data_IF_284411276128
#
_entry.id   IF_284411276128
#
_cell.length_a   1.000
_cell.length_b   1.000
_cell.length_c   1.000
_cell.angle_alpha   90.00
_cell.angle_beta   90.00
_cell.angle_gamma   90.00
#
_symmetry.space_group_name_H-M   'P 1'
#
loop_
_entity.id
_entity.type
_entity.pdbx_description
1 polymer ?
#
# COMPACT_ATOMS: atom_id res chain seq x y z
N UNK A 1 -41.96 2.74 63.68
CA UNK A 1 -41.65 3.52 62.05
C UNK A 1 -40.10 3.54 61.65
N UNK A 2 -39.35 2.70 61.53
CA UNK A 2 -37.67 2.76 61.73
C UNK A 2 -37.34 1.91 60.84
N UNK A 3 -37.95 0.96 59.79
CA UNK A 3 -38.03 0.55 58.73
C UNK A 3 -38.00 0.87 57.08
N UNK A 4 -39.17 2.27 57.22
CA UNK A 4 -39.20 2.16 56.14
C UNK A 4 -38.95 2.98 55.21
N UNK A 5 -37.69 4.12 56.09
CA UNK A 5 -36.28 3.93 54.92
C UNK A 5 -35.12 3.51 54.43
N UNK A 6 -35.37 2.47 54.82
CA UNK A 6 -33.87 1.30 54.43
C UNK A 6 -34.62 1.04 52.93
N UNK A 7 -36.07 0.81 52.48
CA UNK A 7 -36.13 -0.29 51.37
C UNK A 7 -35.82 0.85 50.25
N UNK A 8 -35.62 2.15 50.50
CA UNK A 8 -35.82 3.05 49.03
C UNK A 8 -34.36 3.33 48.11
N UNK A 9 -33.63 2.42 48.56
CA UNK A 9 -32.43 2.75 47.78
C UNK A 9 -32.03 1.58 46.49
N UNK A 10 -33.20 0.79 46.55
CA UNK A 10 -33.13 -0.63 45.28
C UNK A 10 -33.60 -0.24 43.64
N UNK A 11 -33.39 1.59 43.43
CA UNK A 11 -33.63 1.38 41.99
C UNK A 11 -32.88 2.68 41.40
N UNK A 12 -31.52 2.60 41.92
CA UNK A 12 -30.33 3.25 41.15
C UNK A 12 -29.87 2.62 39.65
N UNK A 13 -30.73 2.38 38.76
CA UNK A 13 -31.02 2.08 37.28
C UNK A 13 -29.46 2.92 36.70
N UNK A 14 -28.78 1.86 36.90
CA UNK A 14 -27.05 1.77 36.52
C UNK A 14 -27.26 1.93 34.48
N UNK A 15 -27.53 3.33 34.49
CA UNK A 15 -27.67 3.40 32.92
C UNK A 15 -25.99 2.98 32.58
N UNK A 16 -26.25 1.91 31.91
CA UNK A 16 -24.54 1.23 31.22
C UNK A 16 -24.81 2.00 30.38
N UNK A 17 -23.39 2.71 30.25
CA UNK A 17 -22.99 3.63 29.31
C UNK A 17 -22.79 2.59 27.83
N UNK A 18 -23.36 2.12 26.69
CA UNK A 18 -22.90 1.67 25.79
C UNK A 18 -22.30 2.68 24.68
N UNK A 19 -20.97 2.79 24.84
CA UNK A 19 -20.28 3.39 24.05
C UNK A 19 -20.47 3.24 22.41
N UNK A 20 -20.91 4.00 21.99
CA UNK A 20 -21.67 3.96 20.81
C UNK A 20 -19.88 4.13 19.52
N UNK A 21 -19.77 3.59 18.66
CA UNK A 21 -18.50 3.49 17.71
C UNK A 21 -19.25 4.33 16.78
N UNK A 22 -18.65 5.70 16.32
CA UNK A 22 -19.58 6.38 15.63
C UNK A 22 -19.17 6.44 14.07
N UNK A 23 -18.08 5.64 13.89
CA UNK A 23 -17.93 5.25 12.23
C UNK A 23 -17.65 3.48 11.84
N UNK A 24 -18.42 2.92 12.60
CA UNK A 24 -18.07 1.51 12.38
C UNK A 24 -19.99 1.26 12.53
N UNK A 25 -20.87 0.57 11.30
CA UNK A 25 -21.84 0.04 11.10
C UNK A 25 -22.66 -0.71 12.35
N UNK A 26 -23.32 -0.74 13.02
CA UNK A 26 -23.33 -1.74 14.13
C UNK A 26 -24.21 -3.23 12.98
N UNK A 27 -23.97 -3.28 11.73
CA UNK A 27 -24.74 -4.18 10.90
C UNK A 27 -23.57 -4.44 10.49
N UNK A 28 -22.44 -4.18 10.54
CA UNK A 28 -21.15 -4.69 10.42
C UNK A 28 -19.97 -5.69 10.80
N UNK A 29 -20.61 -6.97 9.76
CA UNK A 29 -19.59 -8.19 10.70
C UNK A 29 -18.49 -8.14 11.62
N UNK A 30 -17.63 -7.24 11.82
CA UNK A 30 -17.12 -6.45 12.39
C UNK A 30 -17.27 -5.81 13.49
N UNK A 31 -18.22 -5.05 13.51
CA UNK A 31 -18.56 -4.56 15.11
C UNK A 31 -18.74 -5.08 16.59
N UNK A 32 -19.10 -6.55 16.12
CA UNK A 32 -19.28 -7.21 17.67
C UNK A 32 -18.02 -7.22 18.48
N UNK A 33 -16.89 -7.74 17.04
CA UNK A 33 -15.69 -8.08 17.41
C UNK A 33 -14.80 -6.66 18.15
N UNK A 34 -15.02 -5.64 17.11
CA UNK A 34 -14.49 -4.15 17.69
C UNK A 34 -15.02 -3.62 18.83
N UNK A 35 -16.17 -4.07 19.30
CA UNK A 35 -16.93 -3.65 19.84
C UNK A 35 -16.33 -4.28 21.44
N UNK A 36 -16.13 -5.65 21.55
CA UNK A 36 -15.59 -6.57 22.53
C UNK A 36 -14.52 -6.30 23.00
N UNK A 37 -13.39 -5.80 21.73
CA UNK A 37 -11.94 -5.46 22.34
C UNK A 37 -12.04 -4.25 22.54
N UNK A 38 -12.97 -3.01 22.37
CA UNK A 38 -12.38 -1.87 23.17
C UNK A 38 -13.26 -1.71 24.82
N UNK A 39 -14.44 -2.92 24.67
CA UNK A 39 -15.04 -3.11 26.19
C UNK A 39 -13.91 -3.89 27.18
N UNK A 40 -12.91 -4.57 26.72
CA UNK A 40 -12.38 -5.20 27.62
C UNK A 40 -11.09 -4.45 27.30
N UNK A 41 -10.66 -3.39 26.94
CA UNK A 41 -9.49 -1.83 27.09
C UNK A 41 -8.37 -2.49 26.33
N UNK A 42 -8.42 -3.37 25.09
CA UNK A 42 -7.33 -3.58 24.21
C UNK A 42 -7.24 -1.98 23.11
N UNK A 43 -8.62 -1.51 22.53
CA UNK A 43 -8.36 -0.73 22.11
C UNK A 43 -8.90 0.69 22.43
N UNK A 44 -8.80 2.28 22.46
CA UNK A 44 -9.10 3.00 22.55
C UNK A 44 -10.27 3.91 21.56
N UNK A 45 -11.17 4.17 22.19
CA UNK A 45 -12.13 5.12 21.03
C UNK A 45 -10.78 6.35 20.51
N UNK A 46 -10.54 7.36 20.22
CA UNK A 46 -9.89 8.41 19.59
C UNK A 46 -11.02 9.73 19.92
N UNK A 47 -10.62 10.66 19.77
CA UNK A 47 -11.53 11.59 19.68
C UNK A 47 -12.97 12.11 18.97
N UNK A 48 -13.77 11.80 19.67
CA UNK A 48 -15.35 12.07 19.06
C UNK A 48 -15.70 10.80 18.72
N UNK A 49 -15.45 9.72 19.84
CA UNK A 49 -15.53 8.13 19.85
C UNK A 49 -15.65 7.03 18.31
N UNK A 50 -14.58 7.70 17.89
CA UNK A 50 -14.25 6.88 16.49
C UNK A 50 -12.85 5.81 17.01
N UNK A 51 -13.35 4.68 16.17
CA UNK A 51 -12.43 3.75 15.94
C UNK A 51 -11.29 3.49 15.21
N UNK A 52 -11.76 4.42 13.78
CA UNK A 52 -10.42 4.68 12.75
C UNK A 52 -10.18 2.94 12.55
N UNK A 53 -10.82 2.46 11.72
CA UNK A 53 -10.66 1.16 11.23
C UNK A 53 -9.36 0.90 9.87
N UNK A 54 -9.54 2.04 9.01
CA UNK A 54 -8.13 2.28 7.95
C UNK A 54 -7.14 3.09 8.53
N UNK A 55 -7.21 3.03 10.17
CA UNK A 55 -6.04 4.07 10.83
C UNK A 55 -4.44 2.94 10.42
N UNK A 56 -3.53 3.11 10.25
CA UNK A 56 -1.89 2.52 10.41
C UNK A 56 -1.67 2.15 11.53
N UNK A 57 -1.74 0.65 12.26
CA UNK A 57 -0.95 0.68 13.50
C UNK A 57 0.62 0.14 13.53
N UNK A 58 1.06 1.10 14.54
CA UNK A 58 2.24 1.34 14.66
C UNK A 58 3.13 -0.01 15.47
N UNK A 59 4.11 -0.51 15.34
CA UNK A 59 4.79 -1.57 16.06
C UNK A 59 4.98 -1.47 17.42
N UNK A 60 5.20 -0.10 17.75
CA UNK A 60 5.10 0.12 19.66
C UNK A 60 3.08 -0.42 20.27
N UNK A 61 2.58 0.29 19.22
CA UNK A 61 1.32 0.00 19.60
C UNK A 61 0.42 -1.28 19.42
N UNK A 62 1.20 -2.26 18.54
CA UNK A 62 0.78 -3.68 18.56
C UNK A 62 1.31 -3.83 19.38
N UNK A 63 2.77 -4.06 20.02
CA UNK A 63 3.47 -4.53 21.65
C UNK A 63 2.73 -4.20 22.66
N UNK A 64 2.06 -3.00 23.07
CA UNK A 64 1.41 -2.86 23.94
C UNK A 64 -0.14 -3.65 24.05
N UNK A 65 -0.92 -3.34 22.75
CA UNK A 65 -1.90 -4.48 23.06
C UNK A 65 -1.49 -5.78 23.07
N UNK A 66 -0.50 -6.46 22.65
CA UNK A 66 -0.19 -8.09 23.10
C UNK A 66 0.16 -7.97 24.42
N UNK A 67 0.78 -7.26 25.09
CA UNK A 67 0.68 -7.04 26.76
C UNK A 67 -0.34 -7.00 27.68
N UNK A 68 -1.36 -6.05 26.98
CA UNK A 68 -2.33 -6.33 27.36
C UNK A 68 -3.25 -7.39 26.85
N UNK A 69 -3.41 -8.13 26.58
CA UNK A 69 -3.69 -9.64 25.59
C UNK A 69 -2.79 -10.64 26.89
N UNK A 70 -2.08 -10.35 26.93
CA UNK A 70 -1.07 -11.71 27.92
C UNK A 70 -1.80 -11.37 29.48
N UNK A 71 -1.39 -9.89 29.86
CA UNK A 71 -1.92 -10.13 30.98
C UNK A 71 -3.38 -9.93 32.04
N UNK A 72 -4.78 -9.88 30.55
CA UNK A 72 -5.70 -10.31 30.42
C UNK A 72 -6.04 -11.58 30.99
N UNK A 73 -5.01 -12.63 29.81
CA UNK A 73 -5.69 -14.13 29.64
C UNK A 73 -4.57 -14.82 30.99
N UNK A 74 -3.81 -14.23 31.99
CA UNK A 74 -3.60 -14.35 33.28
C UNK A 74 -4.59 -14.65 34.00
N UNK A 75 -5.59 -14.30 33.80
CA UNK A 75 -7.02 -14.29 34.87
C UNK A 75 -8.60 -15.49 34.26
N UNK A 76 -8.04 -16.29 33.05
CA UNK A 76 -9.16 -17.23 33.05
C UNK A 76 -8.11 -18.66 32.64
N UNK A 77 -8.51 -19.99 32.49
CA UNK A 77 -7.95 -21.29 32.61
C UNK A 77 -6.27 -21.19 32.17
N UNK A 78 -5.61 -21.60 32.53
CA UNK A 78 -4.20 -22.52 32.27
C UNK A 78 -4.12 -22.70 30.31
N UNK A 79 -3.21 -22.10 29.98
CA UNK A 79 -2.81 -22.32 28.76
C UNK A 79 -2.05 -23.68 28.78
N UNK A 80 -2.96 -24.75 28.02
CA UNK A 80 -2.65 -25.77 27.51
C UNK A 80 -1.54 -25.85 26.34
N UNK A 81 -0.66 -26.67 26.57
CA UNK A 81 0.58 -27.02 25.65
C UNK A 81 0.01 -27.31 24.04
N UNK A 82 -1.02 -27.61 23.78
CA UNK A 82 -1.84 -27.91 22.56
C UNK A 82 -2.01 -26.16 21.69
N UNK A 83 -2.33 -25.18 22.92
CA UNK A 83 -2.55 -23.70 22.15
C UNK A 83 -1.39 -23.15 21.80
N UNK A 84 -0.11 -23.59 23.21
CA UNK A 84 1.14 -23.07 22.45
C UNK A 84 1.29 -23.50 21.43
N UNK A 85 1.18 -24.81 21.29
CA UNK A 85 1.55 -25.07 19.65
C UNK A 85 0.70 -24.57 18.49
N UNK A 86 -0.09 -24.42 18.36
CA UNK A 86 -0.97 -23.45 17.49
C UNK A 86 -0.62 -22.38 16.99
N UNK A 87 0.18 -21.33 18.14
CA UNK A 87 0.25 -19.97 18.07
C UNK A 87 1.81 -20.16 17.53
N UNK A 88 2.71 -21.10 18.40
CA UNK A 88 3.98 -21.24 17.68
C UNK A 88 3.79 -21.39 16.34
N UNK A 89 2.94 -22.65 14.99
CA UNK A 89 2.89 -23.04 14.00
C UNK A 89 1.99 -21.38 13.77
N UNK A 90 0.99 -20.69 14.17
CA UNK A 90 0.73 -19.41 13.18
C UNK A 90 1.93 -18.45 13.44
N UNK A 91 2.19 -18.26 14.38
CA UNK A 91 3.90 -17.41 14.32
C UNK A 91 4.68 -18.10 13.66
N UNK A 92 5.23 -19.42 13.24
CA UNK A 92 6.15 -19.24 12.07
C UNK A 92 4.98 -19.11 10.29
N UNK A 93 3.89 -19.80 10.44
CA UNK A 93 3.39 -19.57 8.83
C UNK A 93 3.31 -18.18 8.83
N UNK A 94 2.62 -17.27 9.60
CA UNK A 94 2.92 -15.59 9.26
C UNK A 94 4.43 -14.76 9.04
N UNK A 95 5.50 -15.99 9.75
CA UNK A 95 7.11 -15.29 9.01
C UNK A 95 7.08 -15.66 7.96
N UNK A 96 6.53 -16.87 7.46
CA UNK A 96 7.02 -17.25 6.40
C UNK A 96 6.08 -16.57 5.08
N UNK A 97 5.05 -16.51 5.29
CA UNK A 97 4.24 -15.40 4.78
C UNK A 97 4.78 -14.10 4.23
N UNK A 98 5.18 -13.29 5.43
CA UNK A 98 5.77 -12.32 5.33
C UNK A 98 7.05 -12.35 4.58
N UNK A 99 8.04 -13.23 4.79
CA UNK A 99 9.30 -13.56 3.91
C UNK A 99 8.76 -13.76 2.36
N UNK A 100 7.34 -14.10 1.75
CA UNK A 100 7.17 -14.76 0.82
C UNK A 100 7.10 -13.37 0.42
N UNK A 101 5.91 -12.70 0.98
CA UNK A 101 5.62 -11.40 0.56
C UNK A 101 6.83 -10.41 -0.07
N UNK A 102 7.92 -9.98 1.32
CA UNK A 102 9.02 -9.65 1.10
C UNK A 102 10.05 -10.12 0.12
N UNK A 103 9.94 -11.21 -0.39
CA UNK A 103 10.86 -11.52 -1.65
C UNK A 103 9.85 -11.20 -2.72
N UNK A 104 8.60 -11.38 -3.02
CA UNK A 104 8.01 -10.40 -3.92
C UNK A 104 8.11 -8.88 -4.36
N UNK A 105 7.94 -8.25 -3.21
CA UNK A 105 8.26 -6.96 -3.60
C UNK A 105 9.32 -7.52 -3.52
N UNK A 106 10.76 -7.78 -3.65
CA UNK A 106 12.19 -7.26 -4.09
C UNK A 106 12.12 -7.65 -5.18
N UNK A 107 11.56 -9.04 -6.12
CA UNK A 107 11.73 -8.92 -7.13
C UNK A 107 10.79 -8.19 -8.33
N UNK A 108 9.60 -7.37 -7.48
CA UNK A 108 8.53 -6.62 -8.35
C UNK A 108 9.22 -5.53 -8.72
N UNK A 109 10.56 -5.12 -7.68
CA UNK A 109 11.08 -3.80 -7.09
C UNK A 109 12.30 -4.05 -8.52
N UNK A 110 12.48 -5.37 -8.75
CA UNK A 110 13.97 -5.15 -9.78
C UNK A 110 13.36 -5.23 -11.11
N UNK A 111 12.26 -5.75 -11.62
CA UNK A 111 10.86 -6.22 -12.39
C UNK A 111 10.88 -4.63 -12.79
N UNK A 112 10.04 -3.76 -12.46
CA UNK A 112 10.22 -2.30 -12.12
C UNK A 112 11.55 -1.29 -12.85
N UNK A 113 12.66 -1.79 -11.90
CA UNK A 113 14.45 -0.78 -12.30
C UNK A 113 13.99 -1.38 -13.76
N UNK A 114 13.73 -2.44 -14.19
CA UNK A 114 14.82 -3.35 -15.62
C UNK A 114 13.79 -2.91 -16.37
N UNK A 115 12.57 -2.34 -16.24
CA UNK A 115 11.45 -1.56 -17.18
C UNK A 115 11.74 -0.22 -17.47
N UNK A 116 12.15 0.38 -16.23
CA UNK A 116 12.48 1.87 -16.01
C UNK A 116 13.54 1.63 -17.21
N UNK A 117 14.36 0.92 -17.14
CA UNK A 117 16.04 0.74 -17.98
C UNK A 117 15.66 0.55 -18.98
N UNK A 118 14.76 0.24 -19.47
CA UNK A 118 14.17 -0.24 -20.94
C UNK A 118 13.97 0.48 -21.74
N UNK A 119 12.66 1.58 -20.88
CA UNK A 119 12.35 2.49 -21.48
C UNK A 119 12.79 3.25 -21.47
N UNK A 120 14.04 3.74 -20.85
CA UNK A 120 15.37 5.07 -21.25
C UNK A 120 16.14 4.79 -22.50
N UNK A 121 15.93 2.83 -22.37
CA UNK A 121 17.01 2.88 -23.66
C UNK A 121 16.22 2.86 -25.04
N UNK A 122 15.12 2.66 -25.29
CA UNK A 122 14.29 2.71 -26.23
C UNK A 122 13.85 3.90 -26.38
N UNK A 123 14.16 5.18 -25.68
CA UNK A 123 13.93 6.36 -25.66
C UNK A 123 15.43 6.79 -26.79
N UNK A 124 16.59 6.70 -26.30
CA UNK A 124 17.37 7.03 -26.58
C UNK A 124 17.62 6.08 -27.93
N UNK A 125 17.13 4.91 -28.28
CA UNK A 125 17.10 4.50 -29.67
C UNK A 125 16.10 5.29 -30.75
N UNK A 126 15.09 5.36 -30.22
CA UNK A 126 14.26 6.78 -30.59
C UNK A 126 14.25 8.10 -31.31
N UNK A 127 15.62 8.46 -30.33
CA UNK A 127 16.28 9.63 -30.33
C UNK A 127 17.39 9.36 -31.45
N UNK A 128 17.98 8.46 -31.43
CA UNK A 128 18.76 7.64 -32.48
C UNK A 128 18.59 7.46 -34.11
N UNK A 129 17.53 6.81 -33.95
CA UNK A 129 16.82 7.17 -35.38
C UNK A 129 16.14 7.82 -35.63
N UNK A 130 15.58 9.44 -35.07
CA UNK A 130 14.99 10.39 -35.61
C UNK A 130 16.32 11.16 -36.24
N UNK A 131 17.28 11.25 -35.13
CA UNK A 131 18.59 11.97 -36.00
C UNK A 131 19.27 10.74 -36.94
N UNK A 132 19.36 9.86 -36.88
CA UNK A 132 19.69 9.00 -38.10
C UNK A 132 19.04 9.25 -39.94
N UNK A 133 17.60 9.61 -39.64
CA UNK A 133 16.67 9.98 -40.80
C UNK A 133 16.89 11.13 -40.94
N UNK A 134 16.64 12.25 -40.12
CA UNK A 134 17.40 13.26 -40.11
C UNK A 134 18.59 13.14 -41.06
N UNK A 135 19.67 12.96 -40.76
CA UNK A 135 20.95 12.51 -41.52
C UNK A 135 21.32 12.64 -42.78
N UNK A 136 20.17 11.27 -43.16
CA UNK A 136 20.22 10.91 -44.13
C UNK A 136 19.14 11.73 -45.02
N UNK A 137 17.97 12.30 -44.66
CA UNK A 137 16.84 13.03 -45.57
C UNK A 137 18.19 15.08 -46.13
N UNK A 138 19.09 14.69 -44.76
CA UNK A 138 20.17 16.15 -45.23
C UNK A 138 21.15 15.65 -46.46
N UNK A 139 21.40 14.50 -46.36
CA UNK A 139 22.73 13.87 -47.32
C UNK A 139 21.78 13.59 -48.85
N UNK A 140 20.83 13.19 -48.94
CA UNK A 140 20.03 13.16 -49.86
C UNK A 140 19.94 14.37 -50.94
N UNK A 141 19.04 15.49 -49.96
CA UNK A 141 19.05 16.86 -50.55
C UNK A 141 20.09 17.09 -50.95
N UNK A 142 21.39 17.06 -50.37
CA UNK A 142 22.52 17.19 -50.66
C UNK A 142 23.00 17.01 -52.20
N UNK A 143 23.17 15.60 -52.25
CA UNK A 143 23.16 14.61 -53.54
C UNK A 143 22.36 15.41 -54.67
N UNK A 144 21.46 14.94 -54.02
CA UNK A 144 20.21 15.91 -55.45
C UNK A 144 20.64 17.64 -55.68
N UNK A 145 21.08 18.29 -54.82
CA UNK A 145 21.29 19.65 -54.96
C UNK A 145 22.87 19.96 -56.22
N UNK A 146 23.55 18.69 -55.90
CA UNK A 146 24.68 18.52 -56.63
C UNK A 146 24.66 18.00 -58.17
N UNK A 147 23.13 17.09 -58.57
CA UNK A 147 22.59 16.50 -59.40
C UNK A 147 22.09 17.73 -60.23
N UNK A 148 21.49 18.62 -59.69
CA UNK A 148 20.83 19.65 -60.17
C UNK A 148 22.14 20.83 -60.82
N UNK A 149 22.87 20.82 -59.96
CA UNK A 149 24.11 22.16 -60.61
C UNK A 149 24.98 21.31 -61.33
N UNK A 150 24.80 20.39 -61.07
CA UNK A 150 25.70 19.11 -62.82
C UNK A 150 25.18 19.52 -63.97
N UNK A 151 23.80 19.17 -63.88
CA UNK A 151 23.01 19.00 -65.14
C UNK A 151 22.46 21.04 -65.49
N UNK A 152 22.63 21.42 -64.96
CA UNK A 152 22.70 23.26 -64.98
C UNK A 152 23.76 23.06 -65.88
N UNK A 153 25.05 22.98 -65.19
CA UNK A 153 26.36 23.35 -66.05
C UNK A 153 27.00 22.91 -67.20
N UNK A 154 26.22 21.55 -67.22
CA UNK A 154 26.21 20.52 -68.94
C UNK A 154 25.14 21.56 -70.01
N UNK A 155 23.99 21.95 -69.32
CA UNK A 155 23.23 22.69 -70.43
C UNK A 155 23.54 23.77 -70.80
N UNK A 156 24.58 24.65 -69.91
CA UNK A 156 25.23 26.20 -70.19
C UNK A 156 26.58 25.81 -71.22
N UNK A 157 27.19 24.54 -70.91
CA UNK A 157 28.36 23.87 -71.18
C UNK A 157 27.63 23.90 -73.14
N UNK A 158 26.73 23.29 -73.09
CA UNK A 158 26.35 22.96 -74.72
C UNK A 158 25.96 24.07 -75.15
N UNK A 159 25.18 25.04 -74.73
CA UNK A 159 24.88 26.55 -75.57
C UNK A 159 25.70 27.04 -75.81
N UNK A 160 27.15 26.88 -74.75
CA UNK A 160 28.01 28.31 -75.50
C UNK A 160 29.08 27.61 -76.23
N UNK A 161 28.63 26.01 -76.68
CA UNK A 161 29.79 25.02 -77.40
C UNK A 161 29.35 25.10 -78.96
N UNK A 162 27.81 26.20 -79.34
CA UNK A 162 27.40 25.99 -80.27
C UNK A 162 26.91 27.04 -80.87
#
# INVERSE_FOLDING_TARGET
MKYAILFSCLFISTSVFANTINDISKSSPEYNAISQSIKRGYFNLHNNLHFNPQAPISRKEMALILQKLHQNQAKAPHLNTSNLQELSHLSKTYKHELSDVLSQVHSFNQSQKILNNDQTTLQNDFSHLENSLASEIVALKKERQWLWMGIGASLLLSIVSN
#
